data_IF_314114513249
#
_entry.id   IF_314114513249
#
_cell.length_a   1.000
_cell.length_b   1.000
_cell.length_c   1.000
_cell.angle_alpha   90.00
_cell.angle_beta   90.00
_cell.angle_gamma   90.00
#
_symmetry.space_group_name_H-M   'P 1'
#
loop_
_entity.id
_entity.type
_entity.pdbx_description
1 polymer ?
#
# COMPACT_ATOMS: atom_id res chain seq x y z
N UNK A 1 -22.80 32.23 2.82
CA UNK A 1 -21.22 31.87 2.74
C UNK A 1 -21.05 30.69 3.62
N UNK A 2 -21.05 29.72 3.80
CA UNK A 2 -20.74 28.91 5.57
C UNK A 2 -19.58 28.10 5.85
N UNK A 3 -18.92 29.12 6.93
CA UNK A 3 -17.83 29.20 7.67
C UNK A 3 -17.74 27.63 8.15
N UNK A 4 -16.87 26.88 7.66
CA UNK A 4 -16.80 25.55 8.15
C UNK A 4 -16.35 25.32 9.23
N UNK A 5 -16.72 25.78 10.59
CA UNK A 5 -16.38 25.97 11.75
C UNK A 5 -15.97 24.32 12.28
N UNK A 6 -14.94 24.16 13.18
CA UNK A 6 -14.32 23.51 13.82
C UNK A 6 -13.61 22.16 12.70
N UNK A 7 -13.62 22.29 11.36
CA UNK A 7 -12.37 21.24 10.31
C UNK A 7 -10.46 21.90 10.88
N UNK A 8 -10.39 23.09 10.77
CA UNK A 8 -9.37 23.60 11.31
C UNK A 8 -8.59 22.88 12.71
N UNK A 9 -9.10 22.74 13.55
CA UNK A 9 -8.88 22.06 15.08
C UNK A 9 -8.99 20.86 15.14
N UNK A 10 -9.47 20.33 13.81
CA UNK A 10 -9.53 18.31 13.58
C UNK A 10 -8.42 17.91 12.81
N UNK A 11 -7.75 18.79 11.68
CA UNK A 11 -6.41 18.86 10.84
C UNK A 11 -5.48 18.90 11.51
N UNK A 12 -5.42 20.05 12.91
CA UNK A 12 -3.77 19.73 12.99
C UNK A 12 -3.91 18.70 13.99
N UNK A 13 -4.87 18.50 14.77
CA UNK A 13 -4.63 16.86 15.77
C UNK A 13 -4.96 15.65 14.60
N UNK A 14 -5.37 16.06 13.62
CA UNK A 14 -5.49 14.55 12.29
C UNK A 14 -3.34 14.67 11.39
N UNK A 15 -3.00 15.47 11.10
CA UNK A 15 -1.96 15.55 10.72
C UNK A 15 -0.52 15.27 12.13
N UNK A 16 -0.93 15.52 13.12
CA UNK A 16 0.12 15.04 14.39
C UNK A 16 -0.18 13.14 15.08
N UNK A 17 -1.63 13.03 14.21
CA UNK A 17 -1.38 11.43 14.38
C UNK A 17 -1.96 10.79 13.12
N UNK A 18 -0.42 10.54 12.38
CA UNK A 18 -0.68 10.02 10.99
C UNK A 18 -1.08 7.91 11.77
N UNK A 19 -1.96 7.56 11.23
CA UNK A 19 -2.15 5.98 11.39
C UNK A 19 -0.80 5.86 10.50
N UNK A 20 -0.06 4.44 11.32
CA UNK A 20 0.42 4.10 10.39
C UNK A 20 -0.16 2.88 9.56
N UNK A 21 -1.51 3.05 8.73
CA UNK A 21 -2.18 2.00 8.04
C UNK A 21 -2.27 1.48 7.02
N UNK A 22 -1.13 1.52 6.35
CA UNK A 22 -0.98 0.53 5.22
C UNK A 22 0.86 0.04 5.22
N UNK A 23 0.23 -1.29 4.89
CA UNK A 23 1.81 -1.69 4.83
C UNK A 23 1.96 -2.55 3.37
N UNK A 24 3.09 -2.62 2.87
CA UNK A 24 3.53 -3.05 1.44
C UNK A 24 4.30 -4.37 1.87
N UNK A 25 4.01 -5.53 1.60
CA UNK A 25 4.40 -6.96 1.72
C UNK A 25 4.90 -7.38 0.43
N UNK A 26 6.46 -8.19 0.36
CA UNK A 26 7.17 -7.96 -1.15
C UNK A 26 8.56 -8.46 -0.84
N UNK A 27 9.11 -8.42 -1.89
CA UNK A 27 10.66 -8.68 -1.26
C UNK A 27 11.14 -7.11 -0.83
N UNK A 28 11.58 -7.01 0.34
CA UNK A 28 11.56 -5.93 1.10
C UNK A 28 13.49 -5.36 1.26
N UNK A 29 14.08 -6.09 0.39
CA UNK A 29 15.27 -5.10 -0.20
C UNK A 29 14.85 -4.36 -1.56
N UNK A 30 13.92 -5.23 -2.53
CA UNK A 30 13.92 -4.47 -4.09
C UNK A 30 12.65 -3.06 -3.79
N UNK A 31 12.02 -3.41 -2.48
CA UNK A 31 11.03 -2.55 -2.23
C UNK A 31 11.53 -1.00 -1.50
N UNK A 32 13.00 -1.34 -0.73
CA UNK A 32 13.13 -0.29 -0.54
C UNK A 32 14.16 0.32 -1.05
N UNK A 33 14.85 -0.32 -2.70
CA UNK A 33 15.67 0.00 -3.32
C UNK A 33 14.92 1.01 -4.46
N UNK A 34 13.65 0.48 -5.00
CA UNK A 34 12.35 1.47 -5.64
C UNK A 34 12.12 2.27 -5.06
N UNK A 35 12.04 2.52 -3.60
CA UNK A 35 11.76 3.70 -2.62
C UNK A 35 12.88 5.05 -2.38
N UNK A 36 13.94 4.73 -3.15
CA UNK A 36 15.25 5.53 -3.18
C UNK A 36 15.31 6.30 -4.61
N UNK A 37 14.04 5.87 -5.42
CA UNK A 37 13.75 6.30 -7.06
C UNK A 37 13.27 7.92 -6.58
N UNK A 38 13.72 8.85 -7.42
CA UNK A 38 13.72 10.11 -7.40
C UNK A 38 12.34 10.48 -7.89
N UNK A 39 11.37 11.16 -7.82
CA UNK A 39 9.88 12.36 -7.95
C UNK A 39 10.65 13.38 -8.73
N UNK A 40 10.73 13.52 -9.78
CA UNK A 40 10.83 14.62 -10.32
C UNK A 40 9.99 15.80 -11.07
N UNK A 41 8.99 16.60 -11.30
CA UNK A 41 9.00 17.13 -12.47
C UNK A 41 9.55 17.77 -13.39
N UNK A 42 9.04 17.36 -14.60
CA UNK A 42 9.28 18.14 -16.46
C UNK A 42 9.70 19.20 -15.51
N UNK A 43 11.16 19.89 -15.76
CA UNK A 43 11.34 21.23 -15.71
C UNK A 43 12.01 21.56 -14.61
N UNK A 44 11.85 20.74 -13.76
CA UNK A 44 12.36 20.89 -12.86
C UNK A 44 14.18 20.90 -11.83
N UNK A 45 14.70 21.92 -12.72
CA UNK A 45 16.05 21.25 -12.95
C UNK A 45 16.74 21.66 -11.39
N UNK A 46 16.44 22.99 -10.99
CA UNK A 46 17.11 23.77 -9.83
C UNK A 46 16.76 23.29 -8.28
N UNK A 47 15.87 22.42 -8.08
CA UNK A 47 15.35 21.90 -6.66
C UNK A 47 16.02 20.59 -6.26
N UNK A 48 16.08 20.45 -5.07
CA UNK A 48 16.59 19.20 -4.81
C UNK A 48 15.56 18.03 -4.68
N UNK A 49 15.94 16.92 -5.23
CA UNK A 49 15.38 15.88 -5.56
C UNK A 49 14.60 14.82 -4.23
N UNK A 50 13.55 14.98 -4.48
CA UNK A 50 13.26 14.31 -3.01
C UNK A 50 12.89 12.46 -3.63
N UNK A 51 13.25 11.72 -2.93
CA UNK A 51 12.99 10.40 -2.87
C UNK A 51 11.33 9.55 -2.85
N UNK A 52 11.39 8.97 -3.50
CA UNK A 52 9.67 8.31 -3.22
C UNK A 52 9.63 7.93 -1.49
N UNK A 53 10.65 7.40 -0.94
CA UNK A 53 10.93 6.62 0.91
C UNK A 53 10.65 8.15 1.35
N UNK A 54 11.30 9.30 0.96
CA UNK A 54 11.45 10.53 1.67
C UNK A 54 9.70 11.17 1.82
N UNK A 55 8.95 10.68 1.60
CA UNK A 55 7.84 10.71 1.18
C UNK A 55 6.60 9.96 2.21
N UNK A 56 6.95 8.52 1.64
CA UNK A 56 6.13 7.38 1.95
C UNK A 56 6.74 6.91 3.21
N UNK A 57 7.78 6.85 3.48
CA UNK A 57 8.64 6.38 4.63
C UNK A 57 9.80 7.07 5.18
N UNK A 58 9.55 7.98 5.90
CA UNK A 58 10.70 9.15 6.58
C UNK A 58 10.60 8.91 7.84
N UNK A 59 12.00 8.12 7.98
CA UNK A 59 12.81 7.45 9.63
C UNK A 59 12.87 8.40 9.84
N UNK A 60 13.12 10.07 10.32
CA UNK A 60 13.93 10.63 10.73
C UNK A 60 13.17 11.32 11.68
N UNK A 61 13.40 11.87 12.85
CA UNK A 61 12.93 12.32 14.08
C UNK A 61 12.28 13.59 13.82
N UNK A 62 10.70 13.70 14.42
CA UNK A 62 10.10 14.81 14.51
C UNK A 62 9.50 14.93 12.75
N UNK A 63 9.33 13.74 11.86
CA UNK A 63 8.38 14.14 10.99
C UNK A 63 7.07 13.50 10.98
N UNK A 64 5.97 14.42 10.48
CA UNK A 64 4.98 14.11 10.63
C UNK A 64 4.20 13.55 9.58
N UNK A 65 4.34 12.10 9.31
CA UNK A 65 3.59 11.49 8.26
C UNK A 65 3.14 10.26 8.35
N UNK A 66 2.20 9.64 7.62
CA UNK A 66 1.45 8.40 7.38
C UNK A 66 3.13 7.17 7.24
N UNK A 67 2.98 6.80 7.94
CA UNK A 67 4.00 5.62 8.38
C UNK A 67 3.61 4.52 7.52
N UNK A 68 4.00 3.95 6.05
CA UNK A 68 3.93 2.95 5.57
C UNK A 68 4.97 2.15 5.69
N UNK A 69 4.01 0.89 6.36
CA UNK A 69 5.48 -0.16 6.30
C UNK A 69 5.75 -1.24 4.77
N UNK A 70 7.49 -1.57 5.30
CA UNK A 70 7.89 -2.16 4.24
C UNK A 70 7.72 -3.69 5.21
N UNK A 71 7.33 -4.27 4.71
CA UNK A 71 7.20 -6.16 5.40
C UNK A 71 8.07 -7.13 4.27
N UNK A 72 9.06 -7.96 4.77
CA UNK A 72 9.58 -9.25 3.96
C UNK A 72 8.62 -9.94 3.98
N UNK A 73 7.92 -10.92 2.65
CA UNK A 73 6.93 -12.07 2.76
C UNK A 73 7.26 -12.90 2.98
N UNK A 74 8.76 -12.78 3.57
CA UNK A 74 9.75 -14.15 4.06
C UNK A 74 9.62 -14.23 5.62
N UNK A 75 8.98 -13.16 6.33
CA UNK A 75 9.07 -12.95 7.91
C UNK A 75 7.48 -12.55 7.86
N UNK A 76 6.57 -12.37 7.13
CA UNK A 76 5.19 -12.31 7.80
C UNK A 76 4.40 -13.30 8.06
N UNK A 77 4.39 -14.26 8.41
CA UNK A 77 3.80 -14.96 9.79
C UNK A 77 4.13 -14.64 11.22
N UNK A 78 5.50 -13.99 11.17
CA UNK A 78 4.95 -13.76 12.66
C UNK A 78 5.30 -12.19 13.00
N UNK A 79 4.66 -11.69 12.10
CA UNK A 79 4.25 -10.26 11.82
C UNK A 79 2.48 -10.13 11.30
N UNK A 80 2.15 -11.65 10.99
CA UNK A 80 0.71 -11.20 10.87
C UNK A 80 0.11 -10.67 11.85
N UNK A 81 -0.18 -10.49 13.35
CA UNK A 81 -0.80 -9.92 14.28
C UNK A 81 -0.33 -8.18 14.45
N UNK A 82 0.49 -8.27 13.23
CA UNK A 82 0.82 -6.34 13.26
C UNK A 82 -0.11 -5.85 11.87
N UNK A 83 -0.61 -6.66 10.85
CA UNK A 83 -1.34 -6.18 9.97
C UNK A 83 -3.18 -5.89 9.99
N UNK A 84 -3.38 -6.92 11.56
CA UNK A 84 -5.01 -6.48 11.67
C UNK A 84 -5.32 -5.22 12.27
N UNK A 85 -4.29 -4.57 12.33
CA UNK A 85 -4.80 -3.24 13.22
C UNK A 85 -4.08 -2.12 11.79
N UNK A 86 -4.02 -2.39 10.76
CA UNK A 86 -3.29 -1.84 9.47
C UNK A 86 -5.07 -1.80 8.70
N UNK A 87 -5.47 -0.42 7.95
CA UNK A 87 -6.66 -0.50 7.16
C UNK A 87 -6.43 -1.03 5.87
N UNK A 88 -5.39 -1.27 5.55
CA UNK A 88 -4.80 -1.65 4.14
C UNK A 88 -3.52 -2.60 4.14
N UNK A 89 -3.45 -3.40 3.19
CA UNK A 89 -2.08 -4.38 2.97
C UNK A 89 -1.92 -3.97 1.65
N UNK A 90 -1.00 -4.06 0.52
CA UNK A 90 -0.38 -4.15 -0.19
C UNK A 90 0.17 -5.40 -0.82
N UNK A 91 -0.03 -6.46 -1.27
CA UNK A 91 0.83 -7.57 -1.81
C UNK A 91 1.56 -7.66 -2.76
N UNK A 92 2.58 -7.34 -2.64
CA UNK A 92 3.86 -7.43 -4.20
C UNK A 92 3.78 -8.51 -4.15
N UNK A 93 3.83 -9.59 -5.02
CA UNK A 93 3.89 -10.28 -6.22
C UNK A 93 3.65 -11.66 -5.26
N UNK A 94 3.90 -12.98 -6.10
CA UNK A 94 3.52 -14.12 -5.45
C UNK A 94 4.16 -14.53 -4.26
N UNK A 95 4.96 -14.11 -3.68
CA UNK A 95 5.40 -14.27 -2.48
C UNK A 95 5.07 -13.70 -1.44
N UNK A 96 4.20 -12.65 -1.55
CA UNK A 96 3.46 -12.09 -0.61
C UNK A 96 2.13 -12.96 -0.66
N UNK A 97 1.62 -12.94 -2.50
CA UNK A 97 0.39 -12.88 -2.54
C UNK A 97 0.08 -14.20 -1.36
N UNK A 98 0.28 -15.61 -1.38
CA UNK A 98 0.23 -16.73 -1.03
C UNK A 98 -0.26 -16.61 0.65
N UNK A 99 0.06 -15.60 1.32
CA UNK A 99 -0.17 -15.21 2.72
C UNK A 99 -1.62 -14.74 2.58
N UNK A 100 -2.08 -14.26 1.40
CA UNK A 100 -3.58 -13.38 1.45
C UNK A 100 -4.68 -13.86 2.09
N UNK A 101 -4.54 -15.58 2.50
CA UNK A 101 -5.60 -16.30 3.48
C UNK A 101 -5.69 -15.66 4.98
N UNK A 102 -4.27 -15.29 5.42
CA UNK A 102 -4.02 -15.09 6.59
C UNK A 102 -4.20 -13.85 7.19
N UNK A 103 -4.49 -12.59 5.96
CA UNK A 103 -4.79 -11.22 6.32
C UNK A 103 -6.18 -10.63 6.37
N UNK A 104 -6.07 -9.92 7.55
CA UNK A 104 -7.39 -9.28 8.30
C UNK A 104 -7.56 -8.49 8.13
N UNK A 105 -6.39 -7.31 7.02
CA UNK A 105 -6.53 -6.19 6.84
C UNK A 105 -8.08 -5.87 6.02
N UNK A 106 -8.63 -4.64 6.28
CA UNK A 106 -10.21 -4.39 5.76
C UNK A 106 -9.90 -3.99 4.35
N UNK A 107 -8.54 -3.94 3.68
CA UNK A 107 -8.38 -3.31 2.42
C UNK A 107 -7.26 -4.11 1.71
N UNK A 108 -7.30 -4.97 0.60
CA UNK A 108 -6.20 -5.69 0.58
C UNK A 108 -6.36 -5.27 -0.60
N UNK A 109 -4.97 -4.95 -1.40
CA UNK A 109 -4.28 -4.90 -2.60
C UNK A 109 -3.34 -5.84 -3.29
N UNK A 110 -3.52 -6.96 -4.37
CA UNK A 110 -2.93 -7.44 -4.49
C UNK A 110 -2.11 -6.77 -5.94
N UNK A 111 -0.72 -7.00 -6.25
CA UNK A 111 -0.33 -6.51 -7.29
C UNK A 111 0.68 -8.16 -8.17
N UNK A 112 0.25 -7.96 -9.17
CA UNK A 112 0.66 -9.42 -10.06
C UNK A 112 1.64 -9.07 -10.98
N UNK A 113 2.59 -9.61 -11.17
CA UNK A 113 3.85 -9.33 -12.49
C UNK A 113 3.12 -11.03 -13.68
N UNK A 114 2.24 -10.33 -14.69
CA UNK A 114 2.33 -10.99 -15.36
C UNK A 114 3.03 -11.34 -16.73
N UNK A 115 4.23 -11.06 -16.48
CA UNK A 115 5.69 -11.28 -16.93
C UNK A 115 6.09 -12.51 -16.49
N UNK A 116 6.03 -13.22 -15.10
CA UNK A 116 6.12 -13.84 -13.98
C UNK A 116 5.23 -14.85 -13.78
N UNK A 117 3.93 -14.96 -13.57
CA UNK A 117 2.62 -14.85 -13.50
C UNK A 117 2.99 -16.86 -13.43
N UNK A 118 2.52 -17.38 -12.21
CA UNK A 118 2.26 -18.84 -11.48
C UNK A 118 0.96 -18.63 -11.38
N UNK A 119 -0.07 -19.78 -12.60
CA UNK A 119 -1.10 -20.14 -12.51
C UNK A 119 -2.11 -20.38 -11.35
N UNK A 120 -1.12 -20.99 -10.78
CA UNK A 120 -1.53 -21.27 -9.42
C UNK A 120 -2.03 -20.12 -8.09
N UNK A 121 -1.45 -19.00 -8.34
CA UNK A 121 -1.52 -17.85 -7.90
C UNK A 121 -2.63 -16.77 -8.13
N UNK A 122 -2.78 -17.11 -9.75
CA UNK A 122 -4.17 -16.20 -9.98
C UNK A 122 -5.24 -17.10 -9.66
N UNK A 123 -5.73 -18.00 -9.38
CA UNK A 123 -6.42 -18.83 -8.99
C UNK A 123 -7.46 -18.34 -7.25
N UNK A 124 -5.87 -18.66 -6.81
CA UNK A 124 -5.93 -18.00 -5.50
C UNK A 124 -6.48 -16.61 -5.34
N UNK A 125 -5.99 -15.67 -6.00
CA UNK A 125 -6.96 -14.21 -6.24
C UNK A 125 -7.85 -14.45 -6.74
N UNK A 126 -8.51 -14.87 -7.75
CA UNK A 126 -9.94 -14.99 -8.35
C UNK A 126 -10.28 -15.19 -6.95
N UNK A 127 -10.13 -16.47 -6.52
CA UNK A 127 -11.23 -17.23 -5.33
C UNK A 127 -11.28 -16.23 -4.47
N UNK A 128 -10.11 -15.58 -3.61
CA UNK A 128 -10.52 -14.75 -2.91
C UNK A 128 -11.44 -13.60 -3.09
N UNK A 129 -11.12 -13.22 -4.14
CA UNK A 129 -12.12 -11.84 -5.15
C UNK A 129 -13.03 -12.33 -4.70
N UNK A 130 -13.72 -13.42 -5.11
CA UNK A 130 -15.23 -13.91 -5.42
C UNK A 130 -15.93 -14.40 -3.99
N UNK A 131 -14.59 -14.59 -2.69
CA UNK A 131 -15.47 -15.45 -1.65
C UNK A 131 -14.91 -13.86 -0.29
N UNK A 132 -14.39 -13.44 -0.56
CA UNK A 132 -13.83 -12.07 0.34
C UNK A 132 -14.10 -10.63 -0.42
N UNK A 133 -15.43 -10.34 0.11
CA UNK A 133 -15.92 -8.96 0.34
C UNK A 133 -16.47 -8.06 -0.95
N UNK A 134 -16.62 -6.97 -1.18
CA UNK A 134 -16.50 -6.05 -2.26
C UNK A 134 -15.27 -5.55 -3.27
N UNK A 135 -15.50 -5.95 -4.48
CA UNK A 135 -14.83 -5.57 -4.98
C UNK A 135 -13.87 -3.90 -5.18
N UNK A 136 -12.86 -3.59 -4.78
CA UNK A 136 -12.45 -2.33 -5.18
C UNK A 136 -12.21 -1.98 -6.49
N UNK A 137 -12.50 -1.03 -7.52
CA UNK A 137 -11.98 -0.27 -8.49
C UNK A 137 -10.71 0.74 -8.32
N UNK A 138 -9.76 0.02 -8.13
CA UNK A 138 -8.02 0.86 -8.18
C UNK A 138 -8.48 2.36 -9.02
N UNK A 139 -8.88 2.58 -10.52
CA UNK A 139 -9.11 3.49 -11.13
C UNK A 139 -9.95 4.75 -11.01
N UNK A 140 -11.14 4.05 -10.32
CA UNK A 140 -13.02 4.55 -9.99
C UNK A 140 -12.47 5.31 -8.25
N UNK A 141 -11.85 4.31 -7.21
CA UNK A 141 -11.72 4.51 -5.78
C UNK A 141 -10.45 5.43 -5.75
N UNK A 142 -9.53 4.79 -6.82
CA UNK A 142 -7.89 5.42 -6.18
C UNK A 142 -7.37 6.36 -7.30
N UNK A 143 -7.85 6.33 -8.58
CA UNK A 143 -7.33 7.25 -9.41
C UNK A 143 -6.31 6.69 -10.23
N UNK A 144 -5.94 4.92 -9.85
CA UNK A 144 -5.07 4.76 -10.41
C UNK A 144 -5.00 3.73 -11.24
N UNK A 145 -4.36 3.67 -12.16
CA UNK A 145 -4.37 2.44 -13.26
C UNK A 145 -2.78 1.67 -13.66
N UNK A 146 -2.92 0.37 -13.29
CA UNK A 146 -1.49 -0.04 -13.61
C UNK A 146 -1.12 -0.27 -14.57
N UNK A 147 0.22 -0.16 -14.67
CA UNK A 147 1.28 -0.43 -15.89
C UNK A 147 0.94 -1.39 -16.91
N UNK A 148 1.23 -1.67 -18.28
CA UNK A 148 1.24 -2.76 -19.01
C UNK A 148 2.12 -4.14 -18.19
N UNK A 149 1.33 -4.88 -18.67
CA UNK A 149 2.54 -5.94 -18.27
C UNK A 149 1.87 -6.23 -16.03
N UNK A 150 1.46 -5.30 -15.74
CA UNK A 150 1.58 -5.77 -14.36
C UNK A 150 -0.25 -5.68 -14.17
N UNK A 151 -0.83 -5.97 -13.42
CA UNK A 151 -1.89 -6.48 -13.12
C UNK A 151 -2.44 -6.44 -11.34
N UNK A 152 -3.39 -5.25 -11.40
CA UNK A 152 -3.74 -5.03 -9.37
C UNK A 152 -5.04 -4.84 -9.35
N UNK A 153 -5.14 -5.87 -8.16
CA UNK A 153 -6.47 -6.75 -7.60
C UNK A 153 -6.68 -5.70 -6.39
N UNK A 154 -8.14 -4.88 -6.10
CA UNK A 154 -8.17 -4.20 -4.78
C UNK A 154 -9.71 -4.68 -4.38
N UNK A 155 -9.36 -5.51 -3.11
CA UNK A 155 -10.65 -5.69 -2.63
C UNK A 155 -10.79 -5.37 -0.91
N UNK A 156 -11.94 -5.17 -0.46
CA UNK A 156 -12.20 -5.33 1.02
C UNK A 156 -12.47 -6.97 1.74
N UNK A 157 -12.17 -7.09 2.95
CA UNK A 157 -11.72 -8.35 3.43
C UNK A 157 -13.32 -8.08 4.43
N UNK A 158 -14.60 -9.39 4.50
CA UNK A 158 -14.97 -9.48 5.31
C UNK A 158 -14.70 -9.57 6.96
N UNK A 159 -15.04 -8.55 7.65
CA UNK A 159 -14.18 -8.85 8.76
C UNK A 159 -15.42 -9.43 9.83
#
# INVERSE_FOLDING_TARGET
MARMAGLDSVWDAWLARPAADLAIVGTAEWLKEDSSACLTKEDDEDLERSSIGSVLLPRTPKVATWCTRILSAMSLPDRLPLLAALKAVILDGNGAIKWLPDIEAPVVICVLDRSRADEATEEVVLQLRNTCGEPLSLSKDLGWTPPGGVEALGFTVAL
#
